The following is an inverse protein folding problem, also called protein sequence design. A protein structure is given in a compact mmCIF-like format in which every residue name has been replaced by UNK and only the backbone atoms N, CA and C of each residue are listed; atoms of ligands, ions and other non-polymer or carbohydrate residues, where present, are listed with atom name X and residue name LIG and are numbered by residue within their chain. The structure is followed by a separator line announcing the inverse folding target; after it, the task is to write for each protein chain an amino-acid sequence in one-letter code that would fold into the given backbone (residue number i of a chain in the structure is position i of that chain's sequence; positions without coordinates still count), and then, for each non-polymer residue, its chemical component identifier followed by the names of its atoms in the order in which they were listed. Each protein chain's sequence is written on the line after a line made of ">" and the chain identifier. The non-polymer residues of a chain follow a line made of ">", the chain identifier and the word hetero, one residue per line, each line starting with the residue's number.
data_IF_793613366540
#
_entry.id   IF_793613366540
#
_cell.length_a   1.000
_cell.length_b   1.000
_cell.length_c   1.000
_cell.angle_alpha   90.00
_cell.angle_beta   90.00
_cell.angle_gamma   90.00
#
_symmetry.space_group_name_H-M   'P 1'
#
loop_
_entity.id
_entity.type
_entity.pdbx_description
1 polymer ?
#
# COMPACT_ATOMS: atom_id res chain seq x y z
N UNK A 1 18.93 5.43 2.83
CA UNK A 1 17.47 5.80 1.71
C UNK A 1 16.77 6.70 2.28
N UNK A 2 16.25 7.57 1.51
CA UNK A 2 15.20 8.49 2.54
C UNK A 2 13.53 7.99 1.68
N UNK A 3 12.62 7.81 2.26
CA UNK A 3 11.07 7.63 1.40
C UNK A 3 10.21 8.83 2.26
N UNK A 4 10.13 10.17 0.98
CA UNK A 4 9.40 10.31 1.05
C UNK A 4 7.72 10.56 1.50
N UNK A 5 7.24 10.49 2.13
CA UNK A 5 6.29 10.26 2.60
C UNK A 5 5.05 11.16 3.24
N UNK A 6 3.31 11.03 3.14
CA UNK A 6 2.53 11.36 4.20
C UNK A 6 1.90 10.23 4.88
N UNK A 7 1.47 10.65 6.46
CA UNK A 7 0.61 9.51 7.08
C UNK A 7 -0.75 9.06 6.10
N UNK A 8 -0.08 7.74 6.18
CA UNK A 8 -1.88 7.21 5.65
C UNK A 8 -2.15 7.06 4.75
N UNK A 9 -0.64 7.49 3.45
CA UNK A 9 -1.24 7.31 2.45
C UNK A 9 -0.74 6.35 1.53
N UNK A 10 0.05 6.50 0.20
CA UNK A 10 0.56 5.42 -0.83
C UNK A 10 1.77 4.82 -0.25
N UNK A 11 2.74 5.89 0.54
CA UNK A 11 3.88 5.77 1.31
C UNK A 11 3.59 4.41 1.97
N UNK A 12 2.50 3.67 2.77
CA UNK A 12 2.57 2.81 4.15
C UNK A 12 3.47 1.60 2.90
N UNK A 13 2.88 0.97 1.79
CA UNK A 13 3.22 0.08 1.43
C UNK A 13 5.40 -0.20 1.30
N UNK A 14 6.10 0.77 0.98
CA UNK A 14 6.96 1.01 0.75
C UNK A 14 7.78 1.78 2.30
N UNK A 15 7.07 2.08 3.26
CA UNK A 15 7.59 2.18 4.09
C UNK A 15 7.52 0.70 5.04
N UNK A 16 6.60 -0.04 5.05
CA UNK A 16 6.47 -1.27 5.39
C UNK A 16 7.44 -1.99 4.95
N UNK A 17 8.09 -2.21 3.35
CA UNK A 17 8.88 -2.90 2.92
C UNK A 17 10.13 -2.89 3.68
N UNK A 18 10.80 -1.23 3.73
CA UNK A 18 11.98 -0.80 4.43
C UNK A 18 11.98 -1.34 5.65
N UNK A 19 11.08 -0.58 6.34
CA UNK A 19 10.85 -1.74 7.88
C UNK A 19 11.32 -3.15 7.74
N UNK A 20 10.44 -3.84 7.44
CA UNK A 20 10.67 -5.03 7.35
C UNK A 20 11.83 -6.15 6.62
N UNK A 21 12.49 -5.35 5.89
CA UNK A 21 14.10 -5.49 5.38
C UNK A 21 14.74 -5.24 6.64
N UNK A 22 14.58 -4.08 7.04
CA UNK A 22 15.40 -3.70 8.54
C UNK A 22 16.52 -3.16 8.19
N UNK A 23 16.92 -2.69 7.07
CA UNK A 23 17.78 -1.79 6.53
C UNK A 23 17.58 -0.21 7.30
N UNK A 24 18.50 0.82 7.24
CA UNK A 24 18.42 2.47 8.03
C UNK A 24 18.07 2.96 6.64
N UNK A 25 16.84 3.42 7.11
CA UNK A 25 16.35 4.58 6.26
C UNK A 25 16.10 5.95 6.93
N UNK A 26 15.48 6.78 6.33
CA UNK A 26 15.12 8.38 7.03
C UNK A 26 13.57 8.49 6.24
N UNK A 27 12.92 9.10 7.36
CA UNK A 27 10.94 9.21 6.68
C UNK A 27 11.22 10.75 6.38
N UNK A 28 10.77 10.91 5.47
CA UNK A 28 11.04 12.81 4.89
C UNK A 28 9.64 12.82 4.89
N UNK A 29 9.00 13.89 5.50
CA UNK A 29 7.63 14.43 5.29
C UNK A 29 7.19 14.99 4.72
N UNK A 30 7.01 14.97 3.58
CA UNK A 30 6.63 16.06 2.96
C UNK A 30 5.87 17.37 3.37
N UNK A 31 6.13 18.57 2.98
CA UNK A 31 5.30 19.76 3.09
C UNK A 31 4.79 19.91 1.88
N UNK A 32 3.81 20.72 2.90
CA UNK A 32 2.58 21.16 1.64
C UNK A 32 1.74 22.71 2.18
N UNK A 33 1.93 23.49 1.26
CA UNK A 33 0.98 24.43 1.61
C UNK A 33 -0.36 24.44 1.76
N UNK A 34 -1.00 25.65 2.36
CA UNK A 34 -2.61 25.56 2.49
C UNK A 34 -3.63 24.92 1.16
N UNK A 35 -3.06 25.04 0.02
CA UNK A 35 -4.12 24.64 -1.14
C UNK A 35 -3.52 23.26 -0.98
N UNK A 36 -2.64 22.69 -0.60
CA UNK A 36 -2.46 21.14 -1.00
C UNK A 36 -0.94 20.64 -2.02
N UNK A 37 -0.29 21.91 -2.24
CA UNK A 37 0.69 21.70 -3.47
C UNK A 37 1.64 21.43 -2.33
N UNK A 38 2.47 20.46 -3.01
CA UNK A 38 3.97 19.81 -2.06
C UNK A 38 4.93 21.63 -2.60
N UNK A 39 5.95 21.80 -1.62
CA UNK A 39 7.24 22.27 -1.80
C UNK A 39 8.11 22.32 -2.73
N UNK A 40 8.79 23.49 -2.99
CA UNK A 40 9.48 23.36 -4.69
C UNK A 40 10.49 22.72 -4.66
N UNK A 41 10.57 22.32 -3.36
CA UNK A 41 12.49 21.30 -2.95
C UNK A 41 11.59 19.97 -3.57
N UNK A 42 10.47 19.77 -3.02
CA UNK A 42 9.97 18.16 -3.17
C UNK A 42 9.52 17.86 -4.68
N UNK A 43 9.13 19.43 -5.49
CA UNK A 43 8.34 19.45 -6.73
C UNK A 43 9.94 19.11 -7.80
N UNK A 44 10.96 19.67 -7.10
CA UNK A 44 12.19 19.05 -7.72
C UNK A 44 12.44 17.91 -8.07
N UNK A 45 12.51 17.18 -6.53
CA UNK A 45 12.62 15.62 -6.62
C UNK A 45 11.45 14.84 -7.54
N UNK A 46 10.33 15.24 -7.39
CA UNK A 46 9.11 14.55 -7.79
C UNK A 46 8.20 15.31 -8.79
N UNK A 47 8.08 15.88 -10.23
CA UNK A 47 7.73 16.70 -10.89
C UNK A 47 6.20 16.96 -10.68
N UNK A 48 5.84 15.27 -10.62
CA UNK A 48 3.77 14.82 -10.60
C UNK A 48 3.79 15.06 -9.21
N UNK A 49 4.70 15.83 -8.01
CA UNK A 49 3.88 15.53 -6.85
C UNK A 49 2.83 14.89 -6.51
N UNK A 50 3.44 13.58 -6.75
CA UNK A 50 2.91 12.12 -5.93
C UNK A 50 3.75 11.72 -4.63
N UNK A 51 3.26 10.97 -3.78
CA UNK A 51 3.93 10.27 -2.58
C UNK A 51 3.09 9.25 -2.94
N UNK A 52 4.28 8.23 -2.39
CA UNK A 52 5.69 8.38 -2.15
C UNK A 52 6.90 8.46 -3.22
N UNK A 53 7.84 9.31 -2.96
CA UNK A 53 9.57 9.14 -3.39
C UNK A 53 10.50 8.27 -2.44
N UNK A 54 11.08 7.60 -3.41
CA UNK A 54 12.40 6.97 -2.47
C UNK A 54 13.55 7.71 -3.53
N UNK A 55 14.86 7.94 -2.68
CA UNK A 55 15.78 8.40 -2.80
C UNK A 55 17.05 7.07 -2.29
N UNK A 56 17.61 6.63 -3.03
CA UNK A 56 18.80 5.56 -3.12
C UNK A 56 20.07 5.92 -3.44
N UNK A 57 20.83 6.90 -3.49
CA UNK A 57 22.17 7.24 -3.59
C UNK A 57 21.51 8.54 -4.59
N UNK A 58 22.04 8.02 -5.99
CA UNK A 58 21.70 8.84 -7.02
C UNK A 58 20.20 8.46 -7.64
N UNK A 59 19.80 7.41 -7.18
CA UNK A 59 18.34 6.99 -7.41
C UNK A 59 17.13 7.47 -7.37
N UNK A 60 16.20 8.15 -8.04
CA UNK A 60 14.83 8.60 -7.34
C UNK A 60 13.94 8.05 -8.05
N UNK A 61 13.43 6.93 -7.21
CA UNK A 61 12.60 6.13 -7.42
C UNK A 61 10.72 6.54 -7.19
N UNK A 62 9.98 6.77 -8.08
CA UNK A 62 8.24 7.01 -7.92
C UNK A 62 7.34 5.59 -7.81
N UNK A 63 6.54 5.41 -7.69
CA UNK A 63 5.28 4.42 -7.70
C UNK A 63 5.87 3.37 -6.74
N UNK A 64 4.72 3.71 -5.79
CA UNK A 64 4.59 3.12 -4.83
C UNK A 64 4.69 1.08 -4.71
N UNK A 65 4.19 0.83 -6.00
CA UNK A 65 4.79 -0.76 -5.89
C UNK A 65 5.80 -1.00 -6.68
N UNK A 66 6.68 0.20 -7.60
CA UNK A 66 7.81 0.17 -8.56
C UNK A 66 9.12 0.42 -7.15
N UNK A 67 8.79 1.14 -6.21
CA UNK A 67 9.26 0.82 -5.05
C UNK A 67 9.66 -0.30 -4.29
N UNK A 68 8.05 -0.90 -4.29
CA UNK A 68 8.18 -2.32 -3.44
C UNK A 68 9.24 -3.50 -3.82
N UNK A 69 8.80 -3.40 -5.08
CA UNK A 69 9.73 -4.32 -5.72
C UNK A 69 11.30 -4.45 -5.62
N UNK A 70 11.75 -2.91 -6.65
CA UNK A 70 13.28 -2.38 -6.12
C UNK A 70 13.44 -3.37 -5.05
N UNK A 71 12.91 -2.82 -3.70
CA UNK A 71 13.12 -2.99 -2.23
C UNK A 71 13.26 -4.32 -2.58
N UNK A 72 12.09 -5.34 -2.62
CA UNK A 72 12.19 -6.74 -2.68
C UNK A 72 13.93 -6.96 -3.48
N UNK A 73 13.81 -6.54 -4.28
CA UNK A 73 14.91 -7.14 -5.17
C UNK A 73 16.35 -6.76 -5.14
N UNK A 74 16.73 -5.34 -3.87
CA UNK A 74 17.49 -5.41 -3.87
C UNK A 74 18.20 -5.92 -2.52
N UNK A 75 17.50 -6.77 -1.51
CA UNK A 75 17.31 -6.77 -0.46
C UNK A 75 16.96 -8.34 -0.56
N UNK A 76 17.18 -9.58 -1.27
CA UNK A 76 16.18 -10.71 -1.75
C UNK A 76 16.63 -11.51 -0.26
N UNK A 77 17.50 -11.66 0.97
CA UNK A 77 17.21 -12.02 2.19
C UNK A 77 16.13 -12.05 2.82
N UNK A 78 15.42 -10.92 2.61
CA UNK A 78 14.03 -10.27 3.18
C UNK A 78 13.17 -11.19 2.49
N UNK A 79 13.04 -11.94 1.53
CA UNK A 79 12.40 -13.11 1.05
C UNK A 79 10.84 -12.33 0.74
N UNK A 80 10.82 -11.32 0.04
CA UNK A 80 9.55 -10.27 0.17
C UNK A 80 8.92 -10.57 -1.24
N UNK A 81 9.64 -11.09 -2.21
CA UNK A 81 9.22 -11.50 -3.46
C UNK A 81 9.96 -12.87 -3.81
N UNK A 82 9.36 -13.54 -4.75
CA UNK A 82 9.22 -14.69 -4.92
C UNK A 82 10.42 -14.91 -5.95
N UNK A 83 11.14 -16.18 -6.40
CA UNK A 83 12.28 -16.56 -6.62
C UNK A 83 12.11 -16.02 -8.63
N UNK A 84 12.96 -14.45 -9.20
CA UNK A 84 12.96 -14.15 -10.57
C UNK A 84 12.87 -15.69 -11.35
N UNK A 85 11.44 -15.66 -12.19
CA UNK A 85 10.87 -16.65 -13.14
C UNK A 85 9.98 -17.90 -12.88
N UNK A 86 10.01 -17.74 -11.58
CA UNK A 86 8.91 -18.72 -11.08
C UNK A 86 7.59 -18.33 -10.89
N UNK A 87 6.52 -19.61 -10.74
CA UNK A 87 5.25 -19.34 -11.03
C UNK A 87 4.42 -18.18 -10.12
N UNK A 88 4.84 -17.95 -8.88
CA UNK A 88 4.55 -17.30 -7.37
C UNK A 88 5.15 -15.88 -7.78
N UNK A 89 6.54 -15.33 -8.67
CA UNK A 89 6.70 -14.28 -9.13
C UNK A 89 5.57 -13.89 -10.33
N UNK A 90 5.32 -14.26 -11.18
CA UNK A 90 4.15 -14.40 -12.11
C UNK A 90 3.13 -13.86 -11.28
N UNK A 91 2.47 -14.31 -10.16
CA UNK A 91 1.60 -14.09 -9.47
C UNK A 91 1.57 -12.92 -8.35
N UNK A 92 2.77 -13.03 -7.98
CA UNK A 92 3.17 -11.87 -7.26
C UNK A 92 3.24 -10.32 -8.22
N UNK A 93 2.76 -9.75 -9.62
CA UNK A 93 3.45 -9.18 -10.51
C UNK A 93 1.74 -9.42 -10.74
N UNK A 94 1.05 -10.23 -11.01
CA UNK A 94 -0.23 -10.35 -11.30
C UNK A 94 -1.35 -9.45 -10.41
N UNK A 95 -1.03 -9.88 -9.12
CA UNK A 95 -1.81 -9.25 -7.50
C UNK A 95 -1.26 -7.78 -7.75
N UNK A 96 0.33 -7.29 -7.41
CA UNK A 96 0.42 -5.93 -7.39
C UNK A 96 -0.14 -5.42 -8.74
N UNK A 97 0.09 -5.68 -10.02
CA UNK A 97 -0.33 -5.15 -11.03
C UNK A 97 -1.97 -4.54 -10.72
N UNK A 98 -2.78 -5.82 -10.33
CA UNK A 98 -4.10 -5.25 -10.27
C UNK A 98 -4.18 -4.74 -9.07
N UNK A 99 -3.93 -4.52 -7.68
CA UNK A 99 -4.59 -4.02 -6.51
C UNK A 99 -4.03 -2.24 -7.25
N UNK A 100 -2.75 -2.21 -7.83
CA UNK A 100 -2.57 -1.22 -8.50
C UNK A 100 -3.21 -0.14 -9.54
N UNK A 101 -3.09 -0.76 -10.60
CA UNK A 101 -4.37 -0.43 -12.16
C UNK A 101 -6.04 -0.52 -11.53
N UNK A 102 -6.40 -1.55 -10.46
CA UNK A 102 -7.81 -1.46 -10.49
C UNK A 102 -8.60 -1.16 -9.24
N UNK A 103 -7.67 -1.95 -8.03
CA UNK A 103 -8.33 -1.35 -6.42
C UNK A 103 -7.97 -0.24 -6.49
N UNK A 104 -6.58 0.13 -6.48
CA UNK A 104 -6.17 1.46 -6.04
C UNK A 104 -7.09 2.89 -6.98
N UNK A 105 -7.23 2.80 -8.59
CA UNK A 105 -8.22 3.93 -8.82
C UNK A 105 -9.60 3.87 -8.31
N UNK A 106 -9.99 2.67 -7.83
CA UNK A 106 -11.27 2.57 -7.52
C UNK A 106 -11.24 3.49 -6.21
N UNK A 107 -10.06 2.93 -5.11
CA UNK A 107 -10.48 3.99 -3.98
C UNK A 107 -10.18 5.32 -4.32
N UNK A 108 -9.18 5.79 -5.21
CA UNK A 108 -9.19 7.21 -5.62
C UNK A 108 -10.33 7.93 -5.99
N UNK A 109 -11.17 7.18 -6.62
CA UNK A 109 -12.71 7.75 -6.91
C UNK A 109 -13.70 8.13 -6.38
N UNK A 110 -13.83 6.97 -5.09
CA UNK A 110 -14.25 6.90 -3.60
C UNK A 110 -13.28 8.35 -2.77
N UNK A 111 -12.76 8.90 -3.00
CA UNK A 111 -11.92 9.79 -1.93
C UNK A 111 -11.91 11.24 -2.59
N UNK A 112 -12.06 11.03 -4.08
CA UNK A 112 -11.69 12.16 -4.86
C UNK A 112 -12.63 12.26 -5.92
N UNK A 113 -14.33 12.16 -5.99
CA UNK A 113 -15.18 11.91 -6.80
C UNK A 113 -15.18 12.83 -7.92
N UNK A 114 -14.74 13.99 -7.21
CA UNK A 114 -15.15 15.53 -8.13
C UNK A 114 -13.86 15.69 -9.25
N UNK A 115 -12.69 14.60 -9.09
CA UNK A 115 -11.66 14.84 -10.13
C UNK A 115 -11.96 14.05 -11.62
N UNK A 116 -12.84 12.69 -11.06
CA UNK A 116 -13.72 11.88 -12.28
C UNK A 116 -14.86 12.17 -12.68
N UNK A 117 -15.59 13.73 -12.71
CA UNK A 117 -16.81 13.57 -13.04
C UNK A 117 -18.03 14.01 -11.95
N UNK A 118 -17.63 13.98 -10.51
CA UNK A 118 -18.69 14.40 -9.42
C UNK A 118 -19.93 13.02 -9.19
N UNK A 119 -20.87 13.72 -9.84
CA UNK A 119 -22.19 12.92 -9.15
C UNK A 119 -21.98 11.62 -9.64
N UNK A 120 -22.29 10.65 -8.89
CA UNK A 120 -22.40 9.12 -9.35
C UNK A 120 -21.39 8.37 -8.85
N UNK A 121 -20.22 9.38 -9.31
CA UNK A 121 -18.95 8.61 -9.20
C UNK A 121 -18.24 7.62 -8.26
N UNK A 122 -18.79 7.86 -6.79
CA UNK A 122 -18.19 7.64 -5.75
C UNK A 122 -19.38 6.27 -5.06
N UNK A 123 -20.67 6.19 -5.75
CA UNK A 123 -21.38 5.44 -5.37
C UNK A 123 -20.76 3.92 -6.53
N UNK A 124 -20.78 4.74 -7.69
CA UNK A 124 -20.30 3.39 -8.82
C UNK A 124 -19.02 2.37 -8.21
N UNK A 125 -17.86 3.64 -7.44
CA UNK A 125 -16.36 3.04 -7.45
C UNK A 125 -16.72 2.21 -5.72
N UNK A 126 -17.42 2.84 -4.79
CA UNK A 126 -17.86 1.84 -3.62
C UNK A 126 -18.65 0.39 -3.91
N UNK A 127 -19.85 0.91 -5.15
CA UNK A 127 -19.95 -0.69 -5.56
C UNK A 127 -18.64 -1.48 -6.29
N UNK A 128 -18.28 -1.29 -7.54
CA UNK A 128 -16.73 -1.58 -7.56
C UNK A 128 -16.10 -2.41 -6.60
N UNK A 129 -15.28 -1.45 -5.58
CA UNK A 129 -15.32 -2.04 -4.52
C UNK A 129 -15.39 -2.96 -3.17
N UNK A 130 -16.40 -2.97 -3.26
CA UNK A 130 -17.13 -4.00 -2.46
C UNK A 130 -17.27 -5.49 -3.07
N UNK A 131 -17.57 -5.38 -4.48
CA UNK A 131 -17.14 -6.71 -5.50
C UNK A 131 -15.72 -6.96 -5.53
N UNK A 132 -14.79 -6.27 -5.20
CA UNK A 132 -12.69 -6.19 -5.73
C UNK A 132 -12.51 -7.01 -4.48
N UNK A 133 -13.29 -6.27 -3.20
CA UNK A 133 -12.91 -6.91 -2.07
C UNK A 133 -13.44 -8.12 -1.37
N UNK A 134 -14.89 -8.48 -1.73
CA UNK A 134 -14.94 -10.06 -1.49
C UNK A 134 -14.26 -11.26 -2.43
N UNK A 135 -13.65 -10.37 -3.60
CA UNK A 135 -12.49 -11.60 -4.60
C UNK A 135 -11.54 -11.54 -3.86
N UNK A 136 -10.90 -10.67 -3.46
CA UNK A 136 -9.86 -10.85 -2.39
C UNK A 136 -9.90 -11.98 -1.12
N UNK A 137 -11.27 -11.45 -0.43
CA UNK A 137 -11.69 -11.89 0.83
C UNK A 137 -11.67 -13.54 0.63
N UNK A 138 -12.99 -13.75 -0.60
CA UNK A 138 -12.80 -15.27 -1.32
C UNK A 138 -11.55 -15.91 -1.54
N UNK A 139 -10.75 -15.53 -2.26
CA UNK A 139 -9.16 -16.22 -2.19
C UNK A 139 -8.47 -16.35 -0.72
N UNK A 140 -8.41 -15.62 -0.53
CA UNK A 140 -7.80 -15.70 1.38
C UNK A 140 -8.33 -16.48 2.24
N UNK A 141 -9.36 -16.72 1.71
CA UNK A 141 -10.35 -17.62 2.19
C UNK A 141 -9.65 -19.53 2.11
N UNK A 142 -8.69 -19.99 1.34
CA UNK A 142 -7.83 -20.67 1.15
C UNK A 142 -6.10 -20.37 1.36
N UNK A 143 -5.79 -19.16 1.61
CA UNK A 143 -4.20 -18.89 1.97
C UNK A 143 -4.26 -18.19 2.80
N UNK A 144 -3.10 -18.11 3.25
CA UNK A 144 -2.57 -17.23 4.68
C UNK A 144 -1.85 -15.53 3.54
N UNK A 145 -1.52 -15.99 2.71
CA UNK A 145 -1.02 -14.99 2.01
C UNK A 145 -1.74 -15.00 0.28
N UNK A 146 -1.17 -13.85 -0.45
CA UNK A 146 -1.92 -13.72 -1.48
C UNK A 146 -0.87 -14.51 -2.23
N UNK A 147 0.29 -14.65 -2.08
CA UNK A 147 1.40 -15.18 -3.27
C UNK A 147 1.58 -15.96 -2.39
N UNK A 148 1.94 -17.57 -3.00
CA UNK A 148 2.41 -18.82 -2.30
C UNK A 148 2.22 -18.81 -0.51
N UNK A 149 3.18 -19.36 0.28
CA UNK A 149 3.14 -19.85 1.49
C UNK A 149 3.85 -18.52 2.66
N UNK A 150 4.40 -18.03 1.68
CA UNK A 150 5.29 -16.82 2.63
C UNK A 150 4.45 -15.29 2.50
N UNK A 151 4.90 -14.27 3.26
CA UNK A 151 4.45 -12.96 2.73
C UNK A 151 5.21 -12.39 1.82
N UNK A 152 5.08 -11.44 0.73
CA UNK A 152 5.34 -10.71 -0.38
C UNK A 152 4.72 -9.16 0.09
N UNK A 153 5.37 -8.33 -0.95
CA UNK A 153 5.42 -6.68 -1.18
C UNK A 153 3.85 -6.69 -1.31
N UNK A 154 2.77 -7.84 -2.16
CA UNK A 154 1.99 -7.83 -2.43
C UNK A 154 0.60 -7.79 -1.23
N UNK A 155 1.21 -8.16 -0.16
CA UNK A 155 0.83 -7.99 1.45
C UNK A 155 0.47 -6.58 1.63
N UNK A 156 1.59 -6.29 1.76
CA UNK A 156 2.35 -5.13 1.96
C UNK A 156 0.91 -3.84 1.35
N UNK A 157 0.80 -4.29 0.28
CA UNK A 157 0.48 -3.35 -0.66
C UNK A 157 -1.08 -3.01 -0.41
N UNK A 158 -1.57 -4.90 -0.17
CA UNK A 158 -3.23 -4.89 0.02
C UNK A 158 -3.07 -4.16 1.84
N UNK A 159 -2.40 -4.65 2.30
CA UNK A 159 -2.80 -4.01 4.33
C UNK A 159 -2.75 -2.67 3.85
N UNK A 160 -2.31 -1.64 3.10
CA UNK A 160 -2.42 -0.44 3.04
C UNK A 160 -4.15 -0.07 2.48
N UNK A 161 -4.44 -0.66 1.25
CA UNK A 161 -5.61 -0.17 0.45
C UNK A 161 -6.71 -1.03 1.46
N UNK A 162 -6.72 -2.07 2.03
CA UNK A 162 -7.40 -2.84 3.22
C UNK A 162 -8.08 -1.38 4.10
N UNK A 163 -6.53 -0.58 4.86
CA UNK A 163 -6.67 0.31 5.67
C UNK A 163 -7.73 1.44 5.25
N UNK A 164 -7.04 1.88 4.15
CA UNK A 164 -7.72 2.76 3.25
C UNK A 164 -9.48 2.59 2.99
N UNK A 165 -9.96 1.37 2.87
CA UNK A 165 -10.86 0.60 2.24
C UNK A 165 -11.72 1.18 3.66
N UNK A 166 -11.34 1.44 5.22
CA UNK A 166 -12.52 1.22 6.26
C UNK A 166 -13.50 2.41 6.02
N UNK A 167 -13.03 3.44 4.56
CA UNK A 167 -14.07 4.21 5.07
C UNK A 167 -15.49 3.80 4.00
N UNK A 168 -15.14 2.76 3.50
CA UNK A 168 -16.26 2.10 3.12
C UNK A 168 -17.34 1.39 3.38
N UNK A 169 -18.91 1.13 3.00
CA UNK A 169 -20.01 0.60 3.66
C UNK A 169 -20.71 -0.62 2.98
N UNK A 170 -19.97 -1.91 4.02
CA UNK A 170 -19.11 -2.34 4.58
C UNK A 170 -17.87 -1.68 4.63
N UNK A 171 -17.03 -1.62 5.53
CA UNK A 171 -15.77 -1.21 5.76
C UNK A 171 -15.12 -2.91 5.00
N UNK A 172 -13.63 -2.09 4.62
CA UNK A 172 -13.11 -3.89 3.50
C UNK A 172 -12.29 -4.83 4.72
N UNK A 173 -11.99 -4.13 5.96
CA UNK A 173 -11.72 -5.46 6.81
C UNK A 173 -13.22 -5.68 7.51
N UNK A 174 -13.90 -5.69 7.30
CA UNK A 174 -15.62 -6.67 7.99
C UNK A 174 -15.43 -7.32 7.30
N UNK A 175 -14.86 -7.81 6.17
CA UNK A 175 -14.52 -9.18 5.81
C UNK A 175 -14.01 -10.26 6.10
N UNK A 176 -14.37 -11.39 6.59
CA UNK A 176 -13.42 -12.11 7.51
C UNK A 176 -12.00 -12.83 7.23
N UNK A 177 -11.84 -13.50 6.15
CA UNK A 177 -10.40 -13.57 5.83
C UNK A 177 -9.79 -12.27 5.18
N UNK A 178 -10.66 -11.04 4.74
CA UNK A 178 -9.59 -9.99 4.78
C UNK A 178 -8.72 -9.35 6.11
N UNK A 179 -10.09 -9.55 7.37
CA UNK A 179 -9.49 -8.97 8.46
C UNK A 179 -8.26 -9.69 9.29
N UNK A 180 -8.70 -11.25 8.89
CA UNK A 180 -7.91 -12.01 9.52
C UNK A 180 -6.35 -12.15 8.70
N UNK A 181 -6.13 -11.60 7.14
CA UNK A 181 -5.09 -11.61 6.82
C UNK A 181 -4.30 -9.45 7.16
N UNK A 182 -5.57 -9.40 7.52
CA UNK A 182 -4.75 -7.55 7.51
C UNK A 182 -3.83 -7.54 8.97
N UNK A 183 -5.09 -8.09 10.25
CA UNK A 183 -4.36 -8.50 11.33
C UNK A 183 -3.16 -9.56 11.68
N UNK A 184 -3.04 -10.17 10.56
CA UNK A 184 -1.49 -11.01 10.46
C UNK A 184 0.05 -10.49 9.55
N UNK A 185 -0.94 -9.81 9.16
CA UNK A 185 0.00 -8.12 8.17
C UNK A 185 0.39 -7.71 9.86
N UNK A 186 -0.38 -6.88 10.21
CA UNK A 186 0.00 -6.00 11.63
C UNK A 186 0.80 -6.71 12.12
N UNK A 187 1.33 -7.85 12.35
CA UNK A 187 1.53 -8.71 13.45
C UNK A 187 3.61 -8.65 12.44
N UNK A 188 3.29 -8.30 11.55
CA UNK A 188 4.63 -8.08 10.84
C UNK A 188 5.51 -6.72 11.50
N UNK A 189 7.26 -6.95 11.34
CA UNK A 189 7.84 -5.67 11.75
C UNK A 189 7.26 -4.24 10.95
N UNK A 190 7.65 -5.16 9.85
CA UNK A 190 7.43 -3.50 9.24
C UNK A 190 5.74 -3.00 9.26
N UNK A 191 5.12 -3.82 8.77
CA UNK A 191 3.58 -3.05 9.07
C UNK A 191 3.46 -2.30 10.15
N UNK A 192 3.99 -2.80 11.65
CA UNK A 192 3.68 -2.31 12.95
C UNK A 192 4.46 -1.07 12.98
N UNK A 193 5.67 -1.11 12.73
CA UNK A 193 6.58 0.49 12.41
C UNK A 193 5.81 1.48 11.62
N UNK A 194 5.32 0.91 10.30
CA UNK A 194 4.31 2.16 10.14
C UNK A 194 3.25 2.74 10.47
N UNK A 195 2.70 1.73 11.71
CA UNK A 195 1.54 2.60 12.45
C UNK A 195 2.39 3.38 13.62
N UNK A 196 3.51 3.06 14.17
CA UNK A 196 4.33 3.60 14.77
C UNK A 196 5.17 5.02 15.03
N UNK A 197 5.28 4.58 13.46
CA UNK A 197 6.56 6.06 12.83
C UNK A 197 5.43 6.93 12.29
N UNK A 198 4.37 6.55 11.67
CA UNK A 198 3.67 7.78 11.10
C UNK A 198 2.52 8.09 12.03
N UNK A 199 3.07 7.68 13.17
CA UNK A 199 2.08 7.78 14.08
C UNK A 199 -0.04 7.84 13.75
N UNK A 200 -0.16 6.41 13.50
CA UNK A 200 -1.20 5.93 12.73
C UNK A 200 -2.50 5.46 13.84
N UNK A 201 -3.95 5.62 13.54
CA UNK A 201 -4.45 5.00 14.59
C UNK A 201 -4.47 3.47 14.55
N UNK A 202 -4.53 2.61 15.10
CA UNK A 202 -5.10 1.31 15.09
C UNK A 202 -6.58 1.21 15.35
N UNK A 203 -7.23 0.30 14.69
CA UNK A 203 -8.80 0.00 14.62
C UNK A 203 -8.98 -0.81 15.71
N UNK A 204 -10.21 -0.34 16.35
CA UNK A 204 -10.37 -1.54 17.87
C UNK A 204 -10.27 -2.90 18.02
N UNK A 205 -10.63 -2.95 16.63
CA UNK A 205 -10.81 -4.52 16.61
C UNK A 205 -8.78 -5.37 16.99
N UNK A 206 -8.20 -4.65 16.75
CA UNK A 206 -6.68 -4.42 16.16
C UNK A 206 -5.84 -4.02 17.44
N UNK A 207 -6.72 -3.50 19.09
CA UNK A 207 -6.24 -2.87 19.81
C UNK A 207 -6.82 -4.20 21.17
N UNK A 208 -7.63 -5.39 21.02
CA UNK A 208 -8.39 -6.27 21.92
C UNK A 208 -7.36 -7.02 22.25
#
# INVERSE_FOLDING_TARGET
>A
MRLHYLPGTAAMAPHATLAEIGVPYELVRVERDEDGRPSDAYLALNPWGKIPTLEDGDLVLTESAAICLYLAEKYPDARLAPHPGSRERAELYRWLLWLTNTVQPAQLRHFYPERYGGEGVKEAADTELAGHYDRIDSHLAGCEWLVGDDRTVADFFLFMLTRWGRFLEPAAWERPNLQAHWLRTLELRGPRRVFEEQELPLPEFATA
#
